data_IF_297744637332
#
_entry.id   IF_297744637332
#
_cell.length_a   1.000
_cell.length_b   1.000
_cell.length_c   1.000
_cell.angle_alpha   90.00
_cell.angle_beta   90.00
_cell.angle_gamma   90.00
#
_symmetry.space_group_name_H-M   'P 1'
#
loop_
_entity.id
_entity.type
_entity.pdbx_description
1 polymer ?
#
# COMPACT_ATOMS: atom_id res chain seq x y z
N UNK A 1 -9.09 41.88 -9.05
CA UNK A 1 -8.06 42.13 -7.97
C UNK A 1 -8.54 42.07 -6.67
N UNK A 2 -8.52 40.64 -6.34
CA UNK A 2 -8.49 40.57 -4.58
C UNK A 2 -7.18 39.67 -4.10
N UNK A 3 -6.30 40.03 -3.31
CA UNK A 3 -5.50 39.73 -2.75
C UNK A 3 -5.57 38.70 -1.91
N UNK A 4 -5.66 37.49 -2.50
CA UNK A 4 -5.42 36.11 -1.44
C UNK A 4 -4.54 35.62 -1.40
N UNK A 5 -4.15 36.35 0.05
CA UNK A 5 -3.12 35.94 0.65
C UNK A 5 -2.99 34.61 1.33
N UNK A 6 -2.52 33.79 0.07
CA UNK A 6 -2.24 32.08 1.21
C UNK A 6 -1.15 32.25 2.66
N UNK A 7 -2.21 32.41 3.57
CA UNK A 7 -1.84 32.59 5.14
C UNK A 7 -1.31 31.28 5.42
N UNK A 8 -0.30 30.71 4.65
CA UNK A 8 0.56 29.72 5.24
C UNK A 8 0.84 29.82 6.59
N UNK A 9 -0.46 28.52 7.29
CA UNK A 9 0.31 28.48 9.03
C UNK A 9 1.39 27.84 9.54
N UNK A 10 2.19 28.69 9.35
CA UNK A 10 3.35 27.68 9.94
C UNK A 10 3.86 27.70 11.23
N UNK A 11 2.62 27.26 12.48
CA UNK A 11 2.54 26.88 13.31
C UNK A 11 3.68 25.87 13.88
N UNK A 12 3.37 25.11 13.29
CA UNK A 12 4.60 23.27 13.55
C UNK A 12 5.51 23.54 13.23
N UNK A 13 6.39 24.53 12.41
CA UNK A 13 7.78 24.94 11.78
C UNK A 13 8.68 25.79 13.29
N UNK A 14 8.06 25.66 14.39
CA UNK A 14 8.14 26.31 15.48
C UNK A 14 8.74 25.74 16.27
N UNK A 15 9.14 24.57 16.22
CA UNK A 15 10.13 23.83 17.51
C UNK A 15 11.40 22.95 16.88
N UNK A 16 11.63 22.58 15.75
CA UNK A 16 12.63 21.68 15.36
C UNK A 16 14.50 22.51 15.20
N UNK A 17 13.84 23.69 14.95
CA UNK A 17 15.40 24.10 14.13
C UNK A 17 15.89 25.74 14.50
N UNK A 18 17.37 25.42 14.97
CA UNK A 18 17.98 27.06 15.32
C UNK A 18 17.87 27.97 14.33
N UNK A 19 17.21 29.03 15.05
CA UNK A 19 17.30 30.30 14.05
C UNK A 19 17.31 30.68 12.98
N UNK A 20 18.80 30.45 13.02
CA UNK A 20 19.83 30.54 11.89
C UNK A 20 19.57 30.20 10.63
N UNK A 21 19.58 28.23 11.11
CA UNK A 21 19.37 27.26 9.99
C UNK A 21 18.08 27.28 9.65
N UNK A 22 17.06 27.32 10.42
CA UNK A 22 15.81 27.57 10.16
C UNK A 22 15.29 28.68 9.51
N UNK A 23 15.82 29.66 9.51
CA UNK A 23 16.16 31.32 8.86
C UNK A 23 16.48 30.87 7.07
N UNK A 24 17.46 30.24 7.41
CA UNK A 24 18.29 29.51 6.17
C UNK A 24 17.30 28.68 5.59
N UNK A 25 16.54 27.53 5.74
CA UNK A 25 16.01 26.52 4.95
C UNK A 25 14.49 27.35 4.28
N UNK A 26 13.45 28.45 5.47
CA UNK A 26 12.52 28.47 4.93
C UNK A 26 12.68 29.97 4.05
N UNK A 27 14.50 30.39 4.06
CA UNK A 27 14.14 31.70 3.24
C UNK A 27 14.66 30.88 1.83
N UNK A 28 15.39 29.00 2.02
CA UNK A 28 15.49 28.68 0.89
C UNK A 28 14.56 28.76 0.25
N UNK A 29 13.27 27.67 0.54
CA UNK A 29 12.22 27.22 0.00
C UNK A 29 11.20 28.61 -0.28
N UNK A 30 11.27 29.87 0.45
CA UNK A 30 10.84 31.06 0.39
C UNK A 30 11.57 31.54 -0.79
N UNK A 31 12.83 31.53 -1.18
CA UNK A 31 13.21 32.47 -2.59
C UNK A 31 13.06 30.77 -3.49
N UNK A 32 12.75 29.45 -3.41
CA UNK A 32 12.59 28.70 -4.73
C UNK A 32 10.89 29.10 -5.04
N UNK A 33 9.76 29.20 -4.18
CA UNK A 33 8.54 29.91 -4.07
C UNK A 33 8.79 31.14 -4.83
N UNK A 34 9.50 31.91 -4.55
CA UNK A 34 9.50 33.23 -5.08
C UNK A 34 10.28 33.36 -6.38
N UNK A 35 11.48 32.29 -6.68
CA UNK A 35 11.57 32.67 -8.33
C UNK A 35 10.20 31.83 -9.39
N UNK A 36 9.39 30.46 -8.80
CA UNK A 36 8.63 30.00 -9.41
C UNK A 36 7.68 30.70 -9.76
N UNK A 37 7.15 31.69 -8.57
CA UNK A 37 5.58 32.95 -8.31
C UNK A 37 6.52 33.78 -8.97
N UNK A 38 7.79 34.23 -9.28
CA UNK A 38 8.07 35.32 -10.25
C UNK A 38 8.17 35.26 -11.68
N UNK A 39 8.72 33.71 -12.02
CA UNK A 39 8.57 33.42 -13.29
C UNK A 39 7.81 33.17 -13.87
N UNK A 40 6.41 32.52 -13.43
CA UNK A 40 4.77 32.85 -13.51
C UNK A 40 4.80 33.89 -13.86
N UNK A 41 4.87 34.83 -12.95
CA UNK A 41 4.70 36.38 -13.20
C UNK A 41 5.32 36.73 -14.21
N UNK A 42 6.56 36.61 -14.77
CA UNK A 42 7.70 36.92 -15.52
C UNK A 42 6.97 36.48 -16.91
N UNK A 43 6.35 35.45 -16.94
CA UNK A 43 5.99 34.82 -17.94
C UNK A 43 3.99 35.63 -18.46
N UNK A 44 3.47 35.65 -17.22
CA UNK A 44 2.23 36.46 -17.75
C UNK A 44 2.42 38.03 -17.61
N UNK A 45 3.74 38.53 -17.44
CA UNK A 45 4.41 39.88 -17.87
C UNK A 45 4.58 40.17 -19.24
N UNK A 46 5.20 39.34 -19.59
CA UNK A 46 5.79 38.89 -20.75
C UNK A 46 4.47 38.64 -22.38
N UNK A 47 3.26 38.00 -21.52
CA UNK A 47 2.41 38.44 -22.95
C UNK A 47 1.93 39.78 -22.87
N UNK A 48 1.26 39.69 -23.94
CA UNK A 48 0.66 40.85 -24.71
C UNK A 48 -0.32 41.35 -24.17
N UNK A 49 -1.35 42.53 -24.08
CA UNK A 49 -2.25 42.77 -23.46
C UNK A 49 -3.53 41.92 -23.46
N UNK A 50 -3.65 41.77 -25.10
CA UNK A 50 -4.75 40.94 -25.56
C UNK A 50 -4.71 39.38 -25.21
N UNK A 51 -3.61 38.81 -24.95
CA UNK A 51 -3.16 37.69 -24.56
C UNK A 51 -3.38 37.52 -23.50
N UNK A 52 -2.84 38.57 -21.87
CA UNK A 52 -2.91 38.52 -20.89
C UNK A 52 -4.77 38.98 -20.53
N UNK A 53 -5.09 39.54 -21.09
CA UNK A 53 -7.16 39.47 -20.86
C UNK A 53 -7.30 38.18 -21.02
N UNK A 54 -7.19 37.69 -22.50
CA UNK A 54 -7.62 36.19 -22.75
C UNK A 54 -7.22 34.74 -21.33
N UNK A 55 -6.56 35.37 -20.41
CA UNK A 55 -6.01 34.73 -19.54
C UNK A 55 -6.75 35.09 -18.16
N UNK A 56 -6.67 36.29 -18.15
CA UNK A 56 -7.69 36.55 -17.03
C UNK A 56 -9.35 36.23 -17.14
N UNK A 57 -10.44 36.38 -18.53
CA UNK A 57 -11.05 35.81 -19.45
C UNK A 57 -11.08 34.14 -18.77
N UNK A 58 -10.01 33.77 -18.81
CA UNK A 58 -9.74 31.99 -18.71
C UNK A 58 -9.81 31.65 -16.97
N UNK A 59 -8.91 32.37 -16.41
CA UNK A 59 -9.11 32.80 -14.92
C UNK A 59 -10.60 32.34 -14.21
N UNK A 60 -12.02 33.30 -14.71
CA UNK A 60 -12.69 33.68 -14.50
C UNK A 60 -13.52 32.09 -14.93
N UNK A 61 -13.46 31.37 -15.85
CA UNK A 61 -13.88 30.08 -16.19
C UNK A 61 -13.60 28.68 -15.35
N UNK A 62 -12.48 29.11 -14.74
CA UNK A 62 -11.74 28.41 -13.61
C UNK A 62 -12.47 28.62 -12.69
N UNK A 63 -12.43 29.25 -12.21
CA UNK A 63 -13.21 29.72 -11.21
C UNK A 63 -14.61 29.46 -11.21
N UNK A 64 -15.25 29.18 -12.26
CA UNK A 64 -17.11 28.85 -12.32
C UNK A 64 -16.81 27.58 -12.55
N UNK A 65 -16.20 26.93 -12.99
CA UNK A 65 -15.26 25.20 -12.30
C UNK A 65 -15.28 25.01 -11.24
N UNK A 66 -14.35 25.52 -10.43
CA UNK A 66 -14.02 25.15 -9.04
C UNK A 66 -15.41 25.11 -7.76
N UNK A 67 -15.92 26.54 -8.57
CA UNK A 67 -17.14 26.69 -7.98
C UNK A 67 -18.97 25.55 -7.97
N UNK A 68 -18.42 24.75 -9.35
CA UNK A 68 -19.21 23.60 -9.67
C UNK A 68 -18.73 22.24 -9.26
N UNK A 69 -17.64 22.06 -8.95
CA UNK A 69 -16.77 21.32 -8.59
C UNK A 69 -17.01 21.25 -7.13
N UNK A 70 -16.86 21.88 -6.37
CA UNK A 70 -17.40 21.94 -4.86
C UNK A 70 -18.79 21.71 -4.57
N UNK A 71 -19.95 22.34 -5.57
CA UNK A 71 -21.28 21.75 -5.40
C UNK A 71 -21.30 20.15 -5.85
N UNK A 72 -20.59 19.45 -7.06
CA UNK A 72 -20.52 18.28 -7.22
C UNK A 72 -20.01 17.36 -5.90
N UNK A 73 -19.11 18.10 -5.50
CA UNK A 73 -18.63 17.22 -3.91
C UNK A 73 -19.78 17.38 -2.89
N UNK A 74 -19.96 18.26 -2.49
CA UNK A 74 -21.07 18.79 -1.73
C UNK A 74 -22.16 17.33 -1.71
N UNK A 75 -22.92 17.38 -2.91
CA UNK A 75 -23.91 16.37 -3.28
C UNK A 75 -23.39 15.07 -3.28
N UNK A 76 -22.42 14.64 -3.97
CA UNK A 76 -21.61 13.33 -3.87
C UNK A 76 -21.45 13.07 -1.92
N UNK A 77 -20.96 13.65 -1.50
CA UNK A 77 -20.69 13.20 0.04
C UNK A 77 -22.18 13.73 0.46
N UNK A 78 -23.02 14.10 0.36
CA UNK A 78 -24.75 14.19 0.89
C UNK A 78 -25.24 12.80 0.10
N UNK A 79 -25.11 12.46 -0.78
CA UNK A 79 -25.42 10.65 -1.85
C UNK A 79 -24.93 10.01 -1.03
N UNK A 80 -23.23 9.77 -0.73
CA UNK A 80 -22.94 8.52 0.26
C UNK A 80 -23.35 8.60 1.38
N UNK A 81 -23.49 9.95 2.52
CA UNK A 81 -24.28 9.62 3.47
C UNK A 81 -25.56 9.62 3.57
N UNK A 82 -26.14 9.79 2.50
CA UNK A 82 -27.74 8.69 2.31
C UNK A 82 -27.51 7.42 2.05
N UNK A 83 -26.83 6.52 1.60
CA UNK A 83 -26.32 5.36 1.17
C UNK A 83 -25.89 4.60 2.26
N UNK A 84 -25.13 5.05 2.72
CA UNK A 84 -24.47 4.78 4.15
C UNK A 84 -25.52 4.43 5.27
N UNK A 85 -26.82 5.31 5.42
CA UNK A 85 -27.20 5.52 6.52
C UNK A 85 -28.77 3.87 5.76
N UNK A 86 -28.47 3.57 4.50
CA UNK A 86 -29.58 2.51 3.68
C UNK A 86 -28.85 1.36 4.02
N UNK A 87 -27.51 1.20 3.39
CA UNK A 87 -27.08 -0.19 4.10
C UNK A 87 -26.57 -0.72 5.47
N UNK A 88 -26.81 0.33 6.93
CA UNK A 88 -26.44 0.31 7.86
C UNK A 88 -27.55 -0.71 7.96
N UNK A 89 -28.89 -1.32 8.04
CA UNK A 89 -29.57 -2.29 8.42
C UNK A 89 -29.38 -3.55 7.78
N UNK A 90 -28.45 -3.92 6.56
CA UNK A 90 -27.83 -4.65 5.56
C UNK A 90 -26.95 -5.24 6.42
N UNK A 91 -25.68 -4.47 6.73
CA UNK A 91 -24.81 -4.79 7.93
C UNK A 91 -25.11 -5.21 9.25
N UNK A 92 -25.85 -4.51 10.13
CA UNK A 92 -26.85 -5.01 11.29
C UNK A 92 -26.96 -6.41 11.16
N UNK A 93 -28.47 -6.71 9.66
CA UNK A 93 -28.92 -8.32 9.78
C UNK A 93 -27.30 -9.20 9.50
N UNK A 94 -26.34 -8.88 8.85
CA UNK A 94 -25.04 -9.68 8.37
C UNK A 94 -24.72 -9.92 10.01
N UNK A 95 -24.36 -8.69 10.63
CA UNK A 95 -23.73 -9.24 12.02
C UNK A 95 -24.52 -9.94 12.82
N UNK A 96 -25.87 -9.84 12.84
CA UNK A 96 -26.94 -10.68 13.55
C UNK A 96 -26.39 -12.08 13.33
N UNK A 97 -26.48 -12.48 12.05
CA UNK A 97 -26.27 -13.75 11.38
C UNK A 97 -25.22 -14.35 11.54
N UNK A 98 -23.94 -13.57 11.12
CA UNK A 98 -22.84 -14.27 11.33
C UNK A 98 -22.05 -14.34 12.63
N UNK A 99 -22.75 -13.80 13.81
CA UNK A 99 -22.53 -14.10 15.27
C UNK A 99 -23.50 -14.89 16.04
N UNK A 100 -24.84 -15.56 15.23
CA UNK A 100 -25.30 -16.69 15.77
C UNK A 100 -26.55 -15.81 16.88
N UNK A 101 -26.88 -14.53 16.51
CA UNK A 101 -27.74 -13.50 17.50
C UNK A 101 -29.50 -13.88 16.46
N UNK A 102 -29.20 -13.73 15.56
CA UNK A 102 -30.69 -14.18 14.51
C UNK A 102 -30.28 -15.31 14.11
N UNK A 103 -31.46 -16.56 13.95
CA UNK A 103 -31.45 -17.71 12.84
C UNK A 103 -31.69 -16.99 11.18
N UNK A 104 -30.92 -17.58 10.62
CA UNK A 104 -31.22 -17.06 9.35
C UNK A 104 -32.51 -18.08 8.55
N UNK A 105 -33.15 -16.96 7.76
CA UNK A 105 -34.44 -17.52 6.99
C UNK A 105 -34.64 -19.22 6.51
N UNK A 106 -33.40 -19.55 5.89
CA UNK A 106 -33.67 -20.62 5.77
C UNK A 106 -33.17 -21.91 6.56
N UNK A 107 -32.28 -21.55 8.06
CA UNK A 107 -31.70 -22.53 8.58
C UNK A 107 -33.38 -22.62 9.27
N UNK A 108 -34.28 -22.41 9.21
CA UNK A 108 -35.38 -23.03 9.82
C UNK A 108 -36.07 -23.67 9.47
N UNK A 109 -35.64 -23.74 7.78
CA UNK A 109 -35.99 -24.61 7.03
C UNK A 109 -35.54 -26.07 7.25
N UNK A 110 -33.79 -25.98 7.16
CA UNK A 110 -33.14 -27.23 7.36
C UNK A 110 -33.15 -27.77 8.72
N UNK A 111 -33.21 -26.87 9.74
CA UNK A 111 -33.92 -27.39 11.61
C UNK A 111 -34.57 -28.10 11.28
N UNK A 112 -36.16 -28.48 10.24
CA UNK A 112 -37.11 -29.32 10.14
C UNK A 112 -36.56 -30.59 9.90
N UNK A 113 -35.68 -31.14 9.19
CA UNK A 113 -35.58 -32.00 8.24
C UNK A 113 -33.86 -32.63 9.31
N UNK A 114 -33.53 -32.22 9.88
CA UNK A 114 -32.52 -32.48 11.01
C UNK A 114 -32.91 -32.81 12.52
N UNK A 115 -34.01 -33.88 12.58
CA UNK A 115 -33.83 -34.28 13.65
C UNK A 115 -32.99 -35.63 13.98
N UNK A 116 -31.45 -34.90 14.31
CA UNK A 116 -30.35 -35.46 14.99
C UNK A 116 -29.55 -36.27 14.60
N UNK A 117 -28.05 -35.53 15.32
CA UNK A 117 -27.11 -35.86 15.53
C UNK A 117 -26.27 -34.38 16.07
N UNK A 118 -25.70 -35.05 16.74
CA UNK A 118 -24.85 -34.12 18.44
C UNK A 118 -23.33 -33.40 18.20
N UNK A 119 -23.86 -32.40 16.85
CA UNK A 119 -22.35 -31.45 16.99
C UNK A 119 -23.04 -30.08 17.72
N UNK A 120 -21.96 -29.94 19.07
CA UNK A 120 -22.36 -29.07 19.51
C UNK A 120 -22.81 -27.05 18.56
N UNK A 121 -23.85 -27.02 19.28
CA UNK A 121 -24.30 -25.76 17.99
C UNK A 121 -22.98 -24.40 17.78
N UNK A 122 -22.67 -25.08 16.63
CA UNK A 122 -21.74 -23.72 16.23
C UNK A 122 -22.99 -22.88 15.97
N UNK A 123 -22.50 -21.49 16.96
CA UNK A 123 -23.63 -20.27 16.60
C UNK A 123 -23.14 -18.99 15.39
N UNK A 124 -24.05 -18.86 13.91
CA UNK A 124 -23.72 -17.90 13.29
C UNK A 124 -22.63 -18.73 12.28
N UNK A 125 -21.62 -18.00 11.84
CA UNK A 125 -20.67 -18.28 10.39
C UNK A 125 -19.17 -18.49 11.37
N UNK A 126 -18.62 -19.36 11.55
CA UNK A 126 -17.48 -19.35 12.37
C UNK A 126 -16.63 -18.97 11.56
N UNK A 127 -15.09 -17.94 11.74
CA UNK A 127 -13.93 -17.42 11.16
C UNK A 127 -14.40 -16.14 10.44
N UNK A 128 -15.65 -16.12 10.10
CA UNK A 128 -16.00 -15.13 8.94
C UNK A 128 -15.08 -13.98 8.01
N UNK A 129 -15.00 -12.80 9.26
CA UNK A 129 -13.77 -12.12 8.91
C UNK A 129 -12.52 -12.31 8.38
N UNK A 130 -12.04 -13.48 9.35
CA UNK A 130 -10.68 -14.31 9.35
C UNK A 130 -10.97 -14.97 7.78
N UNK A 131 -11.58 -15.83 7.65
CA UNK A 131 -11.74 -16.25 5.94
C UNK A 131 -11.84 -15.38 4.72
N UNK A 132 -12.66 -14.35 5.19
CA UNK A 132 -13.28 -12.99 4.26
C UNK A 132 -11.48 -12.33 3.74
N UNK A 133 -10.87 -11.95 5.04
CA UNK A 133 -9.35 -11.07 5.00
C UNK A 133 -8.68 -11.95 4.32
N UNK A 134 -8.55 -13.06 4.63
CA UNK A 134 -6.99 -13.82 4.05
C UNK A 134 -7.69 -14.68 2.54
N UNK A 135 -8.98 -14.26 2.05
CA UNK A 135 -8.90 -14.47 0.71
C UNK A 135 -9.07 -13.13 0.01
N UNK A 136 -8.65 -12.21 0.34
CA UNK A 136 -7.93 -10.82 -0.56
C UNK A 136 -6.63 -10.90 -0.25
N UNK A 137 -6.12 -10.59 -1.41
CA UNK A 137 -4.40 -10.78 -1.45
C UNK A 137 -3.66 -9.71 -0.82
N UNK A 138 -3.99 -8.30 -0.68
CA UNK A 138 -3.60 -7.26 0.23
C UNK A 138 -3.33 -7.85 1.93
N UNK A 139 -4.42 -8.41 2.18
CA UNK A 139 -5.17 -8.72 3.21
C UNK A 139 -4.48 -10.40 3.59
N UNK A 140 -3.97 -10.86 3.14
CA UNK A 140 -3.39 -12.23 3.09
C UNK A 140 -1.78 -12.32 3.65
N UNK A 141 -1.46 -11.52 2.57
CA UNK A 141 0.28 -11.35 2.86
C UNK A 141 0.33 -10.22 4.71
N UNK A 142 -0.26 -9.98 4.92
CA UNK A 142 -0.49 -9.22 6.60
C UNK A 142 -1.13 -9.96 7.71
N UNK A 143 -1.57 -11.21 7.21
CA UNK A 143 -2.25 -12.30 8.06
C UNK A 143 -1.48 -12.97 8.49
N UNK A 144 -0.54 -13.54 9.59
CA UNK A 144 0.44 -14.57 9.76
C UNK A 144 -0.26 -15.25 10.11
N UNK A 145 0.07 -16.65 10.69
CA UNK A 145 -0.58 -17.80 11.44
C UNK A 145 -0.73 -18.02 12.66
N UNK A 146 -0.32 -16.88 13.41
CA UNK A 146 -0.11 -16.24 14.58
C UNK A 146 -1.22 -14.88 15.09
N UNK A 147 -1.29 -14.59 14.35
CA UNK A 147 -2.50 -13.25 13.79
C UNK A 147 -4.03 -14.18 13.87
N UNK A 148 -4.02 -15.25 13.49
CA UNK A 148 -5.64 -16.11 12.62
C UNK A 148 -6.19 -16.44 14.51
N UNK A 149 -5.19 -17.09 15.39
CA UNK A 149 -6.10 -17.27 16.61
C UNK A 149 -6.74 -16.18 17.49
N UNK A 150 -6.30 -14.31 17.21
CA UNK A 150 -6.99 -13.58 17.59
C UNK A 150 -7.94 -12.90 16.83
N UNK A 151 -7.65 -12.98 15.22
CA UNK A 151 -8.73 -12.80 14.45
C UNK A 151 -9.83 -13.44 14.46
N UNK A 152 -9.94 -15.03 14.78
CA UNK A 152 -11.04 -15.71 14.99
C UNK A 152 -11.97 -15.00 16.48
N UNK A 153 -11.85 -13.89 16.92
CA UNK A 153 -12.50 -13.64 17.73
C UNK A 153 -13.11 -12.34 17.09
N UNK A 154 -13.03 -11.65 15.37
CA UNK A 154 -13.86 -10.76 15.09
C UNK A 154 -15.01 -10.71 15.07
N UNK A 155 -16.10 -10.15 14.90
CA UNK A 155 -16.94 -9.72 15.42
C UNK A 155 -17.76 -9.23 14.32
N UNK A 156 -17.28 -8.15 14.31
CA UNK A 156 -17.46 -7.43 12.87
C UNK A 156 -16.29 -6.55 12.37
N UNK A 157 -16.88 -5.84 11.37
CA UNK A 157 -15.70 -4.83 10.93
C UNK A 157 -16.51 -3.60 10.51
N UNK A 158 -16.59 -2.55 10.80
CA UNK A 158 -17.06 -1.14 10.54
C UNK A 158 -16.49 -0.06 9.86
N UNK A 159 -16.86 0.78 9.08
CA UNK A 159 -16.22 2.14 8.61
C UNK A 159 -17.17 3.29 7.94
N UNK A 160 -16.83 4.56 8.98
CA UNK A 160 -17.31 5.47 9.04
C UNK A 160 -16.36 6.60 8.69
N UNK A 161 -17.14 7.89 7.99
CA UNK A 161 -16.66 8.64 7.10
C UNK A 161 -16.36 9.80 8.57
N UNK A 162 -15.50 10.91 8.42
CA UNK A 162 -14.79 11.87 9.59
C UNK A 162 -15.15 13.27 8.69
N UNK A 163 -15.91 14.33 9.04
CA UNK A 163 -15.86 15.53 8.49
C UNK A 163 -14.92 16.45 8.84
N UNK A 164 -14.19 16.52 10.01
CA UNK A 164 -13.31 17.55 11.05
C UNK A 164 -12.33 16.65 11.60
N UNK A 165 -10.75 16.54 11.25
CA UNK A 165 -10.68 16.43 9.93
C UNK A 165 -11.05 15.50 9.28
N UNK A 166 -10.78 16.22 7.72
CA UNK A 166 -11.26 15.43 6.68
C UNK A 166 -11.10 13.74 6.77
N UNK A 167 -11.87 12.43 6.11
CA UNK A 167 -11.55 11.26 5.93
C UNK A 167 -12.02 10.23 6.54
N UNK A 168 -11.68 9.12 7.32
CA UNK A 168 -12.54 7.76 7.64
C UNK A 168 -11.52 7.12 8.75
N UNK A 169 -12.61 6.09 9.21
CA UNK A 169 -12.05 5.36 10.80
C UNK A 169 -12.39 3.89 10.51
N UNK A 170 -11.84 3.01 10.56
CA UNK A 170 -12.37 1.28 10.68
C UNK A 170 -12.51 1.48 12.20
N UNK A 171 -13.35 0.73 12.46
CA UNK A 171 -13.45 0.04 14.00
C UNK A 171 -13.95 -1.42 13.62
N UNK A 172 -12.73 -2.64 14.58
CA UNK A 172 -12.88 -4.13 14.24
C UNK A 172 -13.36 -4.39 16.19
N UNK A 173 -14.15 -4.91 15.46
CA UNK A 173 -15.34 -5.44 17.17
C UNK A 173 -15.07 -6.63 17.31
N UNK A 174 -14.59 -6.95 18.53
CA UNK A 174 -13.54 -8.17 19.17
C UNK A 174 -14.54 -8.48 20.31
N UNK A 175 -14.74 -10.05 20.18
CA UNK A 175 -15.25 -10.54 21.71
C UNK A 175 -14.35 -10.97 22.71
N UNK A 176 -14.61 -11.18 24.03
CA UNK A 176 -13.46 -11.41 25.05
C UNK A 176 -12.66 -12.45 24.33
N UNK A 177 -11.41 -12.14 24.18
CA UNK A 177 -10.49 -12.88 23.49
C UNK A 177 -9.10 -13.38 24.65
N UNK A 178 -8.35 -14.57 24.17
CA UNK A 178 -7.29 -15.03 25.07
C UNK A 178 -5.64 -14.08 24.69
N UNK A 179 -5.65 -12.93 24.06
CA UNK A 179 -4.68 -12.04 23.72
C UNK A 179 -4.80 -10.75 24.14
N UNK A 180 -5.93 -9.63 24.10
CA UNK A 180 -6.02 -8.40 24.55
C UNK A 180 -7.40 -8.11 25.29
N UNK A 181 -7.14 -7.10 25.98
CA UNK A 181 -8.56 -6.75 26.93
C UNK A 181 -9.21 -5.61 25.66
N UNK A 182 -9.18 -5.36 24.87
CA UNK A 182 -9.43 -4.42 23.78
C UNK A 182 -10.93 -4.82 22.98
N UNK A 183 -12.29 -4.47 23.25
CA UNK A 183 -13.44 -4.86 22.17
C UNK A 183 -13.64 -4.07 21.26
N UNK A 184 -12.98 -3.49 21.08
CA UNK A 184 -12.82 -2.43 19.69
C UNK A 184 -11.32 -1.92 19.44
N UNK A 185 -10.72 -2.27 18.15
CA UNK A 185 -9.43 -2.11 17.84
C UNK A 185 -9.87 -1.06 16.77
N UNK A 186 -9.87 0.39 16.68
CA UNK A 186 -9.83 1.64 15.71
C UNK A 186 -8.53 2.19 14.88
N UNK A 187 -8.67 1.91 13.71
CA UNK A 187 -7.80 2.52 12.90
C UNK A 187 -8.33 4.04 12.27
N UNK A 188 -8.31 4.97 12.22
CA UNK A 188 -8.28 6.14 11.38
C UNK A 188 -7.27 6.86 10.59
N UNK A 189 -7.88 7.11 9.38
CA UNK A 189 -6.87 8.08 8.12
C UNK A 189 -7.27 9.22 8.37
N UNK A 190 -6.80 10.37 8.28
CA UNK A 190 -6.85 11.62 8.07
C UNK A 190 -6.40 11.89 6.76
N UNK A 191 -7.66 12.50 6.26
CA UNK A 191 -6.99 12.68 4.48
C UNK A 191 -7.04 14.54 4.43
N UNK A 192 -5.99 14.79 3.37
CA UNK A 192 -5.85 16.22 2.83
C UNK A 192 -6.86 16.30 2.35
N UNK A 193 -7.42 15.92 0.97
CA UNK A 193 -8.63 15.26 0.30
C UNK A 193 -9.14 14.05 0.44
N UNK A 194 -10.45 14.27 -0.31
CA UNK A 194 -11.07 13.17 -0.70
C UNK A 194 -11.59 12.92 -1.81
N UNK A 195 -10.81 13.25 -2.79
CA UNK A 195 -11.12 13.11 -4.19
C UNK A 195 -9.56 12.90 -5.00
N UNK A 196 -8.67 13.98 -4.12
CA UNK A 196 -7.69 13.09 -4.41
C UNK A 196 -6.87 12.69 -3.08
N UNK A 197 -6.44 11.59 -3.14
CA UNK A 197 -6.95 10.44 -1.34
C UNK A 197 -5.81 10.67 -0.68
N UNK A 198 -5.32 12.07 -0.69
CA UNK A 198 -3.99 12.29 0.22
C UNK A 198 -3.80 12.00 1.55
N UNK A 199 -2.85 10.70 2.10
CA UNK A 199 -2.82 10.65 3.43
C UNK A 199 -2.58 11.97 3.91
N UNK A 200 -2.91 12.65 5.28
CA UNK A 200 -2.32 13.77 6.08
C UNK A 200 -1.80 12.69 7.08
N UNK A 201 -2.43 11.66 8.15
CA UNK A 201 -1.63 10.92 8.87
C UNK A 201 -2.57 9.63 9.61
N UNK A 202 -2.02 8.49 9.38
CA UNK A 202 -2.66 7.39 10.13
C UNK A 202 -2.29 7.29 11.63
N UNK A 203 -3.35 6.82 12.16
CA UNK A 203 -3.61 6.92 13.77
C UNK A 203 -4.36 5.23 14.38
N UNK A 204 -3.88 4.67 14.54
CA UNK A 204 -4.11 3.44 15.44
C UNK A 204 -4.38 3.47 17.02
N UNK A 205 -4.81 2.17 17.53
CA UNK A 205 -5.16 1.61 18.92
C UNK A 205 -4.06 1.16 19.01
N UNK A 206 -3.64 1.52 20.72
CA UNK A 206 -2.66 1.10 21.39
C UNK A 206 -3.54 -0.32 22.00
N UNK A 207 -2.68 -1.19 22.09
CA UNK A 207 -3.64 -3.28 22.20
C UNK A 207 -2.87 -3.27 23.61
N UNK A 208 -4.24 -3.30 24.00
CA UNK A 208 -3.74 -3.73 25.91
C UNK A 208 -3.49 -5.41 26.20
N UNK A 209 -2.42 -5.99 25.33
CA UNK A 209 -1.65 -7.57 25.19
C UNK A 209 -2.08 -7.56 26.67
N UNK A 210 -2.20 -9.52 26.78
CA UNK A 210 -2.17 -9.90 27.97
C UNK A 210 -0.62 -10.00 28.33
N UNK A 211 -0.22 -10.72 29.11
CA UNK A 211 1.49 -11.01 29.63
C UNK A 211 1.47 -12.28 28.69
N UNK A 212 3.02 -11.65 27.52
CA UNK A 212 3.19 -12.88 26.91
C UNK A 212 1.81 -13.90 25.42
N UNK A 213 1.31 -12.63 25.30
CA UNK A 213 0.36 -12.44 24.09
C UNK A 213 0.69 -11.67 23.00
N UNK A 214 1.45 -10.93 23.16
CA UNK A 214 2.01 -9.69 21.82
C UNK A 214 1.91 -10.77 20.72
N UNK A 215 1.30 -9.88 19.19
CA UNK A 215 1.65 -10.80 18.40
C UNK A 215 2.88 -10.42 17.55
N UNK A 216 2.63 -8.94 17.71
CA UNK A 216 3.58 -8.02 16.85
C UNK A 216 4.79 -8.31 17.19
N UNK A 217 5.51 -8.92 18.53
CA UNK A 217 6.61 -9.32 19.14
C UNK A 217 7.41 -10.00 19.72
N UNK A 218 8.15 -10.83 19.52
CA UNK A 218 9.16 -12.13 19.53
C UNK A 218 9.97 -12.24 21.01
N UNK A 219 9.88 -12.89 21.42
CA UNK A 219 10.63 -12.75 22.87
C UNK A 219 12.24 -13.40 22.96
N UNK A 220 12.75 -13.26 22.87
CA UNK A 220 14.14 -13.62 22.40
C UNK A 220 14.85 -13.93 23.24
N UNK A 221 15.02 -15.42 23.66
CA UNK A 221 15.89 -15.87 25.59
C UNK A 221 17.58 -16.03 24.84
N UNK A 222 18.33 -14.77 25.18
CA UNK A 222 19.98 -14.79 25.31
C UNK A 222 20.48 -16.03 26.29
N UNK A 223 21.01 -17.12 25.79
CA UNK A 223 21.91 -17.60 27.17
C UNK A 223 22.72 -16.60 27.52
N UNK A 224 23.10 -16.89 28.83
CA UNK A 224 23.84 -15.93 29.51
C UNK A 224 25.26 -15.71 29.39
N UNK A 225 26.07 -15.11 29.43
CA UNK A 225 27.60 -15.19 28.59
C UNK A 225 28.27 -16.15 29.62
N UNK A 226 29.09 -16.98 28.96
CA UNK A 226 30.00 -17.75 29.53
C UNK A 226 31.23 -17.60 30.48
N UNK A 227 30.26 -17.10 31.81
CA UNK A 227 31.12 -16.68 32.92
C UNK A 227 30.66 -16.40 34.08
N UNK A 228 29.58 -15.95 34.12
CA UNK A 228 28.42 -15.14 35.03
C UNK A 228 27.91 -16.35 35.86
N UNK A 229 28.29 -16.47 37.46
CA UNK A 229 28.07 -17.81 37.63
C UNK A 229 26.36 -17.31 38.52
N UNK A 230 25.76 -16.09 38.05
CA UNK A 230 24.27 -15.92 38.76
C UNK A 230 23.49 -15.31 38.11
N UNK A 231 23.43 -15.00 36.31
CA UNK A 231 22.75 -14.46 35.59
C UNK A 231 21.68 -14.48 35.52
N UNK A 232 21.09 -14.10 35.76
CA UNK A 232 19.23 -14.41 35.61
C UNK A 232 19.65 -14.17 33.54
N UNK A 233 18.57 -14.81 32.84
CA UNK A 233 18.66 -14.88 31.32
C UNK A 233 17.93 -13.65 30.92
N UNK A 234 19.10 -13.28 30.16
CA UNK A 234 18.01 -11.81 29.12
C UNK A 234 17.49 -11.84 28.39
N UNK A 235 16.26 -11.46 28.12
CA UNK A 235 15.10 -11.44 27.49
C UNK A 235 15.06 -10.13 26.71
N UNK A 236 15.38 -10.18 24.74
CA UNK A 236 15.68 -8.83 23.97
C UNK A 236 13.80 -9.53 23.64
N UNK A 237 13.27 -8.08 23.05
CA UNK A 237 11.74 -8.42 22.91
C UNK A 237 12.62 -7.60 21.12
N UNK A 238 11.56 -8.36 20.13
CA UNK A 238 11.69 -7.99 18.75
C UNK A 238 10.64 -8.33 18.10
N UNK A 239 10.55 -6.91 17.52
CA UNK A 239 9.25 -6.63 16.60
C UNK A 239 9.26 -7.67 15.47
N UNK A 240 7.94 -7.90 14.54
CA UNK A 240 7.95 -8.58 14.07
C UNK A 240 6.74 -9.03 13.03
N UNK A 241 6.52 -9.38 11.63
CA UNK A 241 5.30 -9.34 10.69
C UNK A 241 4.17 -9.47 11.38
N UNK A 242 3.45 -9.01 11.92
CA UNK A 242 1.75 -9.07 12.35
C UNK A 242 0.58 -8.47 11.46
N UNK A 243 -0.34 -8.88 11.88
CA UNK A 243 -1.61 -7.77 11.18
C UNK A 243 -1.95 -6.92 12.01
N UNK A 244 -1.41 -7.14 13.13
CA UNK A 244 -1.62 -6.20 14.69
C UNK A 244 -0.89 -4.69 14.41
N UNK A 245 -0.07 -5.07 13.44
CA UNK A 245 0.72 -3.89 13.40
C UNK A 245 0.38 -2.54 12.58
N UNK A 246 -1.00 -3.12 11.98
CA UNK A 246 -1.88 -2.28 11.39
C UNK A 246 -2.36 -1.09 12.45
N UNK A 247 -2.16 -1.11 13.63
CA UNK A 247 -2.84 -0.41 15.25
C UNK A 247 -2.12 0.70 15.13
N UNK A 248 -0.53 0.35 15.02
CA UNK A 248 0.76 1.29 15.27
C UNK A 248 1.15 1.37 14.02
N UNK A 249 0.36 2.29 12.96
CA UNK A 249 1.10 2.77 11.94
C UNK A 249 2.22 3.58 11.78
N UNK A 250 3.07 3.57 10.64
CA UNK A 250 4.24 4.66 10.83
C UNK A 250 3.85 5.89 11.01
N UNK A 251 4.74 6.75 11.85
CA UNK A 251 4.82 8.12 12.42
C UNK A 251 6.01 9.07 11.22
N UNK A 252 5.15 9.85 10.65
CA UNK A 252 6.32 10.64 10.16
C UNK A 252 6.97 11.50 11.49
N UNK A 253 8.99 11.32 11.24
CA UNK A 253 8.92 12.26 12.44
C UNK A 253 9.17 13.55 12.52
N UNK A 254 8.69 14.28 13.60
CA UNK A 254 8.24 16.09 13.42
C UNK A 254 9.53 16.68 12.93
N UNK A 255 10.71 16.13 12.61
CA UNK A 255 12.45 16.17 12.48
C UNK A 255 12.72 15.81 11.26
N UNK A 256 12.86 16.63 10.20
CA UNK A 256 12.99 16.03 8.44
C UNK A 256 14.75 15.93 8.53
N UNK A 257 15.62 16.44 9.31
CA UNK A 257 17.03 16.59 9.52
C UNK A 257 17.65 15.18 9.56
N UNK A 258 17.22 14.61 10.33
CA UNK A 258 18.17 13.14 10.70
C UNK A 258 17.61 11.42 9.74
N UNK A 259 16.61 12.82 8.94
CA UNK A 259 16.07 11.36 7.51
C UNK A 259 16.57 11.14 6.46
N UNK A 260 17.43 10.23 5.96
CA UNK A 260 18.17 9.97 4.83
C UNK A 260 17.20 9.73 3.78
N UNK A 261 17.31 10.14 2.17
CA UNK A 261 16.97 9.65 0.83
C UNK A 261 16.05 8.07 0.85
N UNK A 262 17.00 7.27 1.36
CA UNK A 262 16.52 5.79 1.38
C UNK A 262 15.41 5.81 2.47
N UNK A 263 15.50 6.37 3.53
CA UNK A 263 14.56 5.91 5.33
C UNK A 263 13.22 6.56 4.66
N UNK A 264 13.53 8.13 3.79
CA UNK A 264 12.26 8.84 3.38
C UNK A 264 11.25 7.75 2.80
N UNK A 265 11.83 7.44 1.62
CA UNK A 265 11.08 6.41 1.00
C UNK A 265 11.02 5.09 1.12
N UNK A 266 11.74 4.24 2.17
CA UNK A 266 11.20 3.50 3.20
C UNK A 266 9.75 3.51 4.04
N UNK A 267 9.79 4.83 4.52
CA UNK A 267 8.58 5.54 5.22
C UNK A 267 7.34 5.98 4.51
N UNK A 268 7.83 6.37 3.25
CA UNK A 268 6.41 6.71 2.21
C UNK A 268 5.67 5.29 1.65
N UNK A 269 6.46 4.08 1.38
CA UNK A 269 6.59 2.96 1.00
C UNK A 269 5.45 1.94 2.42
N UNK A 270 5.95 2.79 3.35
CA UNK A 270 5.04 1.86 4.33
C UNK A 270 3.35 2.72 4.89
N UNK A 271 3.62 3.78 4.75
CA UNK A 271 2.29 4.59 4.74
C UNK A 271 1.32 4.62 3.39
N UNK A 272 2.00 3.89 2.17
CA UNK A 272 1.55 3.88 1.31
C UNK A 272 0.67 2.50 1.22
N UNK A 273 1.52 1.50 1.87
CA UNK A 273 1.17 0.22 1.94
C UNK A 273 -0.21 0.19 3.29
N UNK A 274 0.13 0.66 4.16
CA UNK A 274 -0.92 1.33 5.33
C UNK A 274 -1.92 1.83 5.10
N UNK A 275 -2.34 2.19 4.00
CA UNK A 275 -3.71 3.00 3.83
C UNK A 275 -4.06 2.20 2.50
N UNK A 276 -3.45 1.45 1.92
CA UNK A 276 -3.88 0.20 0.98
C UNK A 276 -5.00 -0.80 1.76
N UNK A 277 -4.08 -1.12 2.71
CA UNK A 277 -4.55 -2.49 3.39
C UNK A 277 -5.89 -1.32 3.71
N UNK A 278 -6.40 -0.16 4.42
CA UNK A 278 -7.42 0.80 5.02
C UNK A 278 -8.59 1.00 4.23
N UNK A 279 -8.29 1.15 2.70
CA UNK A 279 -8.74 1.63 1.77
C UNK A 279 -9.70 0.51 1.39
N UNK A 280 -9.23 -0.75 1.16
CA UNK A 280 -9.20 -2.27 0.83
C UNK A 280 -9.83 -2.93 1.76
N UNK A 281 -10.10 -2.90 2.92
CA UNK A 281 -10.81 -2.69 3.83
C UNK A 281 -12.48 -2.12 4.00
N UNK A 282 -11.59 -0.88 3.90
CA UNK A 282 -13.09 0.09 3.62
C UNK A 282 -14.15 -0.46 2.63
N UNK A 283 -13.68 -0.73 1.00
CA UNK A 283 -14.07 -0.37 -0.11
C UNK A 283 -14.71 -2.00 -0.67
N UNK A 284 -13.63 -2.69 -0.37
CA UNK A 284 -13.63 -4.02 -1.17
C UNK A 284 -14.45 -5.09 -0.17
N UNK A 285 -13.27 -5.32 1.31
CA UNK A 285 -14.04 -6.38 2.48
C UNK A 285 -15.37 -5.59 2.86
N UNK A 286 -15.28 -4.99 3.47
CA UNK A 286 -16.64 -4.29 4.27
C UNK A 286 -17.91 -4.13 3.38
N UNK A 287 -17.56 -3.79 2.43
CA UNK A 287 -19.30 -4.14 1.20
C UNK A 287 -19.56 -5.89 1.11
N UNK A 288 -18.24 -5.96 0.22
CA UNK A 288 -18.40 -7.18 -0.49
C UNK A 288 -17.98 -8.56 0.28
N UNK A 289 -18.21 -8.19 1.80
CA UNK A 289 -17.34 -8.89 2.76
C UNK A 289 -18.12 -11.07 2.64
N UNK A 290 -19.39 -11.26 1.83
CA UNK A 290 -19.97 -12.25 2.16
C UNK A 290 -19.04 -13.10 0.64
N UNK A 291 -19.17 -12.22 -0.32
CA UNK A 291 -18.32 -12.71 -1.44
C UNK A 291 -16.78 -13.32 -1.14
N UNK A 292 -16.13 -12.39 -0.54
CA UNK A 292 -14.63 -12.57 -0.10
C UNK A 292 -14.71 -13.19 0.72
N UNK A 293 -16.10 -14.14 1.73
CA UNK A 293 -16.10 -15.47 2.53
C UNK A 293 -15.93 -16.38 1.51
N UNK A 294 -16.84 -16.79 0.40
CA UNK A 294 -16.87 -17.40 -0.27
C UNK A 294 -16.12 -17.76 -0.99
N UNK A 295 -15.15 -16.65 -1.62
CA UNK A 295 -14.31 -16.84 -2.83
C UNK A 295 -14.46 -17.23 -3.87
N UNK A 296 -16.19 -16.16 -4.20
CA UNK A 296 -16.85 -15.64 -5.45
C UNK A 296 -16.19 -14.42 -5.84
N UNK A 297 -15.86 -13.35 -4.59
CA UNK A 297 -14.71 -12.44 -5.19
C UNK A 297 -13.45 -12.41 -5.93
N UNK A 298 -12.68 -13.47 -5.30
CA UNK A 298 -11.59 -13.83 -6.21
C UNK A 298 -11.74 -14.35 -7.10
N UNK A 299 -12.93 -14.82 -7.57
CA UNK A 299 -13.45 -15.68 -8.95
C UNK A 299 -13.61 -14.67 -10.03
N UNK A 300 -14.13 -13.63 -9.38
CA UNK A 300 -14.45 -12.44 -9.83
C UNK A 300 -13.23 -11.50 -10.74
N UNK A 301 -12.54 -10.86 -9.89
CA UNK A 301 -11.20 -10.82 -10.35
C UNK A 301 -10.38 -11.36 -11.33
N UNK A 302 -10.13 -12.92 -11.10
CA UNK A 302 -9.31 -13.51 -11.97
C UNK A 302 -10.47 -13.94 -13.44
N UNK A 303 -11.40 -13.75 -13.17
CA UNK A 303 -11.97 -14.14 -14.29
C UNK A 303 -12.28 -12.23 -15.40
N UNK A 304 -11.95 -11.11 -14.91
CA UNK A 304 -11.60 -10.32 -15.46
C UNK A 304 -13.08 -9.40 -15.75
N UNK A 305 -14.19 -9.59 -15.03
CA UNK A 305 -15.47 -9.47 -15.18
C UNK A 305 -15.69 -8.48 -14.43
N UNK A 306 -15.18 -7.57 -13.78
CA UNK A 306 -14.80 -6.19 -13.19
C UNK A 306 -14.55 -4.86 -14.16
N UNK A 307 -13.76 -5.43 -14.70
CA UNK A 307 -13.05 -4.95 -15.91
C UNK A 307 -13.39 -4.05 -17.15
N UNK A 308 -14.77 -5.15 -17.50
CA UNK A 308 -15.69 -5.31 -18.76
C UNK A 308 -16.15 -4.17 -19.30
N UNK A 309 -16.15 -2.83 -18.21
CA UNK A 309 -16.93 -2.03 -18.75
C UNK A 309 -16.18 -0.73 -19.28
N UNK A 310 -14.90 -0.59 -19.49
CA UNK A 310 -13.41 -0.06 -20.38
C UNK A 310 -14.03 -0.36 -21.76
N UNK A 311 -14.94 -0.33 -22.76
CA UNK A 311 -15.28 -0.30 -24.32
C UNK A 311 -14.63 0.51 -25.32
N UNK A 312 -13.69 0.25 -25.91
CA UNK A 312 -13.59 0.57 -26.90
C UNK A 312 -13.04 2.08 -27.49
N UNK A 313 -11.70 2.46 -27.93
CA UNK A 313 -11.63 3.50 -29.02
C UNK A 313 -10.53 3.72 -29.52
N UNK A 314 -9.80 2.69 -31.02
CA UNK A 314 -9.15 2.73 -31.79
C UNK A 314 -7.59 2.56 -31.21
N UNK A 315 -7.76 1.25 -31.16
CA UNK A 315 -6.37 0.63 -31.65
C UNK A 315 -6.20 0.73 -33.29
N UNK A 316 -5.60 1.74 -33.30
CA UNK A 316 -5.24 1.80 -35.12
C UNK A 316 -3.78 0.94 -35.54
N UNK A 317 -4.30 0.11 -36.50
CA UNK A 317 -3.29 -0.63 -37.27
C UNK A 317 -2.89 0.11 -38.37
N UNK A 318 -1.90 1.05 -38.25
CA UNK A 318 -1.08 1.50 -39.40
C UNK A 318 0.14 0.02 -40.09
N UNK A 319 -0.28 -1.13 -40.42
CA UNK A 319 0.31 -1.43 -41.35
C UNK A 319 -0.13 -0.75 -42.89
N UNK A 320 0.91 -0.07 -43.13
CA UNK A 320 0.97 0.38 -45.00
C UNK A 320 2.34 0.16 -45.51
N UNK A 321 2.85 -0.74 -45.99
CA UNK A 321 3.61 -1.04 -47.15
C UNK A 321 5.01 -0.46 -47.28
N UNK A 322 5.92 -1.20 -47.79
CA UNK A 322 7.24 -1.44 -47.85
C UNK A 322 7.77 -0.72 -49.29
N UNK A 323 9.01 0.13 -49.23
CA UNK A 323 9.42 0.26 -50.35
C UNK A 323 11.38 0.63 -49.95
N UNK A 324 11.73 -0.36 -50.35
CA UNK A 324 13.40 -0.25 -50.97
C UNK A 324 13.91 0.01 -52.30
N UNK A 325 14.22 1.33 -51.87
CA UNK A 325 15.72 1.45 -52.82
C UNK A 325 16.90 1.10 -52.57
N UNK A 326 17.75 0.30 -52.98
CA UNK A 326 19.18 1.10 -52.75
C UNK A 326 19.41 0.99 -54.49
N UNK A 327 20.83 2.35 -54.39
CA UNK A 327 21.45 2.26 -55.49
C UNK A 327 22.77 3.60 -55.62
N UNK A 328 23.75 2.99 -55.84
CA UNK A 328 24.95 4.42 -56.06
C UNK A 328 25.12 5.22 -56.54
N UNK A 329 26.62 5.66 -56.93
CA UNK A 329 26.84 6.66 -57.54
C UNK A 329 27.08 8.27 -57.49
N UNK A 330 27.84 8.69 -57.22
CA UNK A 330 29.03 8.74 -57.45
C UNK A 330 30.30 9.96 -57.15
N UNK A 331 31.41 9.83 -57.08
CA UNK A 331 32.64 10.99 -57.30
C UNK A 331 32.79 11.74 -56.71
N UNK A 332 33.76 12.05 -55.55
CA UNK A 332 35.42 12.03 -56.20
C UNK A 332 35.79 13.82 -55.79
N UNK A 333 36.75 14.69 -55.72
CA UNK A 333 38.06 13.89 -55.40
C UNK A 333 39.03 14.95 -54.42
N UNK A 334 40.69 14.90 -54.60
CA UNK A 334 41.01 15.92 -53.60
C UNK A 334 42.13 15.98 -52.61
N UNK A 335 43.02 14.58 -52.24
CA UNK A 335 44.66 15.57 -51.92
C UNK A 335 44.90 16.31 -51.17
N UNK A 336 45.54 16.13 -50.20
CA UNK A 336 46.85 15.58 -49.89
C UNK A 336 47.04 15.41 -48.08
N UNK A 337 48.46 14.82 -47.62
CA UNK A 337 49.64 15.10 -47.69
C UNK A 337 50.62 13.79 -46.52
N UNK A 338 51.77 14.22 -46.90
CA UNK A 338 52.86 12.83 -46.33
C UNK A 338 52.93 12.61 -45.15
N UNK A 339 53.36 11.74 -44.29
CA UNK A 339 54.73 11.30 -44.17
C UNK A 339 55.03 9.57 -43.63
N UNK A 340 56.47 8.99 -44.40
CA UNK A 340 56.36 7.50 -43.48
C UNK A 340 57.15 7.43 -42.55
N UNK A 341 57.74 6.17 -42.13
CA UNK A 341 59.02 5.56 -41.78
C UNK A 341 58.30 3.83 -41.45
N UNK A 342 59.36 2.82 -42.52
CA UNK A 342 59.46 1.44 -41.24
C UNK A 342 59.97 1.46 -40.11
N UNK A 343 59.34 0.32 -39.52
CA UNK A 343 61.08 -0.53 -39.52
C UNK A 343 60.31 -1.98 -39.11
N UNK A 344 61.08 -3.20 -39.71
CA UNK A 344 60.61 -4.21 -39.50
C UNK A 344 61.36 -5.35 -38.86
N UNK A 345 61.02 -6.58 -37.79
CA UNK A 345 61.79 -7.44 -37.78
C UNK A 345 60.66 -8.43 -36.57
N UNK A 346 61.37 -9.98 -37.04
CA UNK A 346 60.63 -11.11 -36.83
C UNK A 346 61.08 -12.32 -35.57
N UNK A 347 59.92 -12.46 -34.85
CA UNK A 347 59.87 -13.91 -34.12
C UNK A 347 58.54 -14.64 -34.11
N UNK A 348 57.86 -15.51 -33.96
CA UNK A 348 58.21 -17.11 -33.70
C UNK A 348 58.89 -17.62 -32.39
N UNK A 349 58.12 -18.22 -31.33
CA UNK A 349 57.47 -19.55 -31.92
C UNK A 349 57.10 -20.09 -30.64
N UNK A 350 56.12 -21.07 -30.28
CA UNK A 350 55.06 -21.80 -30.83
C UNK A 350 54.21 -22.78 -30.40
N UNK A 351 53.03 -22.95 -30.39
CA UNK A 351 52.25 -24.57 -29.90
C UNK A 351 52.38 -24.46 -28.32
N UNK A 352 51.29 -24.92 -27.40
CA UNK A 352 49.88 -25.29 -28.26
C UNK A 352 49.05 -26.62 -27.54
N UNK A 353 47.91 -27.33 -27.00
CA UNK A 353 47.19 -27.56 -27.28
C UNK A 353 45.89 -27.00 -26.70
N UNK A 354 44.81 -26.60 -27.43
CA UNK A 354 43.79 -27.67 -27.66
C UNK A 354 43.27 -29.55 -26.76
N UNK A 355 42.30 -29.34 -26.76
CA UNK A 355 40.53 -29.03 -26.63
C UNK A 355 40.14 -29.82 -26.70
N UNK A 356 38.24 -29.91 -26.13
CA UNK A 356 37.06 -30.72 -26.31
C UNK A 356 36.89 -31.92 -25.26
N UNK A 357 36.02 -32.01 -24.39
CA UNK A 357 34.54 -31.99 -24.52
C UNK A 357 33.65 -32.67 -24.56
N UNK A 358 32.32 -32.28 -24.67
CA UNK A 358 30.80 -32.95 -24.50
C UNK A 358 31.16 -34.80 -24.74
N UNK A 359 30.28 -35.35 -24.65
CA UNK A 359 28.62 -35.16 -23.54
C UNK A 359 27.85 -36.62 -23.42
N UNK A 360 27.27 -36.83 -22.86
CA UNK A 360 25.79 -36.71 -22.21
C UNK A 360 25.10 -38.35 -21.14
N UNK A 361 24.12 -37.56 -20.51
CA UNK A 361 23.26 -38.27 -20.07
C UNK A 361 23.35 -39.69 -19.27
N UNK A 362 22.75 -40.12 -18.03
CA UNK A 362 22.28 -41.12 -18.13
C UNK A 362 22.25 -41.26 -16.41
N UNK A 363 20.85 -42.07 -16.51
CA UNK A 363 19.96 -42.33 -15.09
C UNK A 363 20.38 -43.67 -14.24
N UNK A 364 19.72 -44.04 -12.68
CA UNK A 364 19.89 -44.97 -12.00
C UNK A 364 19.83 -44.69 -10.35
N UNK A 365 18.94 -45.02 -10.04
CA UNK A 365 18.13 -45.55 -9.27
C UNK A 365 19.21 -45.55 -7.71
N UNK A 366 18.51 -45.66 -6.61
CA UNK A 366 18.46 -46.33 -5.69
C UNK A 366 19.62 -46.37 -4.83
N UNK A 367 20.18 -46.58 -3.62
CA UNK A 367 20.06 -45.76 -2.28
C UNK A 367 19.70 -46.93 -1.24
N UNK A 368 20.05 -46.55 -0.04
CA UNK A 368 19.99 -47.09 1.30
C UNK A 368 20.16 -46.32 2.69
N UNK A 369 19.81 -46.90 3.87
CA UNK A 369 19.99 -46.40 5.12
C UNK A 369 20.49 -46.03 6.33
N UNK A 370 20.75 -45.17 7.04
CA UNK A 370 21.96 -44.80 7.88
C UNK A 370 22.90 -46.11 8.84
N UNK A 371 23.67 -45.36 9.30
CA UNK A 371 24.07 -46.12 10.73
C UNK A 371 24.29 -45.82 11.66
N UNK A 372 23.33 -46.97 12.93
CA UNK A 372 23.70 -46.40 14.07
C UNK A 372 25.60 -46.71 14.61
N UNK A 373 25.24 -45.58 15.95
CA UNK A 373 26.40 -45.73 16.98
C UNK A 373 25.93 -45.67 18.25
N UNK A 374 26.70 -46.05 19.11
CA UNK A 374 26.28 -46.67 20.39
C UNK A 374 27.12 -46.13 21.50
N UNK A 375 26.58 -46.35 23.25
CA UNK A 375 26.90 -46.12 24.17
C UNK A 375 28.50 -44.57 24.02
N UNK A 376 28.42 -44.04 25.43
CA UNK A 376 27.77 -44.29 26.72
C UNK A 376 26.43 -44.07 27.79
#
# INVERSE_FOLDING_TARGET
MSNDKVNFNMSDLSAALNEEDRAGLVNALKNKLQSLTGQHSELLENLSPSVRKRVEDLREIQSQHDELEAKFFEERAALEAKYQKVYQPLYTKRYEIVNGVAEAEAANEVAMDQEGENAGEEKGVPDFWLVAMKNNEVLAEEITERDEGALKYLKDIKWCRIEVPKGFKLDFFFDTNPYFKNSVLTKTYHMIDEDEPILEKAIGTEIEWYPGKCLTQKLLKKKPKKGSKNAKPITKTEDCESFFNFFSPPQVPDDDEDIDEDTAEELQNQMEQDYDIGSTIRDKIIPHAVSWFTGEAVQGDELGLDDADEDDDEDIDEDDDEEEEEEDDDEEEDEDDEDEDESKTKKKSSAGNKKSGRTQVGDGQQGERPPECKQQ
#
